data_IF_579913313904
#
_entry.id   IF_579913313904
#
_cell.length_a   1.000
_cell.length_b   1.000
_cell.length_c   1.000
_cell.angle_alpha   90.00
_cell.angle_beta   90.00
_cell.angle_gamma   90.00
#
_symmetry.space_group_name_H-M   'P 1'
#
loop_
_entity.id
_entity.type
_entity.pdbx_description
1 polymer ?
#
# COMPACT_ATOMS: atom_id res chain seq x y z
N UNK A 1 18.01 2.10 -2.31
CA UNK A 1 16.70 1.48 -2.69
C UNK A 1 16.79 0.13 -1.99
N UNK A 2 15.37 0.03 -1.50
CA UNK A 2 15.63 -1.46 -0.79
C UNK A 2 14.94 -2.42 -2.49
N UNK A 3 15.79 -3.73 -3.24
CA UNK A 3 15.30 -4.15 -4.03
C UNK A 3 14.74 -5.03 -4.05
N UNK A 4 13.16 -5.11 -4.26
CA UNK A 4 11.68 -5.97 -3.89
C UNK A 4 11.87 -6.75 -4.61
N UNK A 5 12.24 -8.03 -4.59
CA UNK A 5 11.75 -9.04 -5.77
C UNK A 5 10.27 -10.23 -5.28
N UNK A 6 9.22 -9.98 -5.87
CA UNK A 6 8.68 -11.29 -6.14
C UNK A 6 9.11 -12.58 -6.59
N UNK A 7 8.84 -13.41 -5.90
CA UNK A 7 9.65 -14.83 -6.00
C UNK A 7 8.14 -15.83 -6.12
N UNK A 8 7.35 -15.30 -7.35
CA UNK A 8 6.14 -15.87 -7.85
C UNK A 8 6.51 -17.60 -8.48
N UNK A 9 7.29 -17.66 -9.29
CA UNK A 9 7.74 -17.98 -10.13
C UNK A 9 9.25 -18.60 -10.43
N UNK A 10 9.39 -19.94 -10.97
CA UNK A 10 11.05 -20.91 -10.95
C UNK A 10 11.72 -19.37 -11.58
N UNK A 11 11.26 -18.54 -12.37
CA UNK A 11 12.33 -17.81 -13.36
C UNK A 11 12.83 -16.75 -12.29
N UNK A 12 11.74 -16.13 -11.84
CA UNK A 12 11.72 -14.68 -9.96
C UNK A 12 12.65 -15.47 -9.23
N UNK A 13 12.68 -17.16 -8.77
CA UNK A 13 13.75 -17.61 -8.08
C UNK A 13 15.05 -17.12 -8.24
N UNK A 14 15.35 -17.99 -9.47
CA UNK A 14 16.49 -17.75 -10.06
C UNK A 14 17.17 -16.25 -10.13
N UNK A 15 16.12 -15.27 -10.59
CA UNK A 15 16.82 -13.95 -10.40
C UNK A 15 17.25 -13.70 -9.16
N UNK A 16 16.47 -13.73 -8.08
CA UNK A 16 16.21 -13.69 -6.86
C UNK A 16 18.04 -13.98 -6.29
N UNK A 17 18.30 -15.66 -6.22
CA UNK A 17 19.41 -16.14 -5.90
C UNK A 17 20.83 -15.78 -6.69
N UNK A 18 20.39 -15.30 -7.94
CA UNK A 18 21.31 -14.93 -8.74
C UNK A 18 21.68 -13.33 -8.32
N UNK A 19 21.09 -12.56 -7.65
CA UNK A 19 21.20 -11.30 -7.29
C UNK A 19 21.84 -11.32 -5.90
N UNK A 20 21.02 -11.66 -5.14
CA UNK A 20 21.91 -12.19 -3.13
C UNK A 20 23.15 -12.60 -4.19
N UNK A 21 23.79 -14.01 -4.84
CA UNK A 21 24.50 -14.39 -5.13
C UNK A 21 25.44 -13.39 -5.30
N UNK A 22 25.28 -12.67 -6.56
CA UNK A 22 26.23 -11.33 -6.84
C UNK A 22 26.51 -10.55 -5.45
N UNK A 23 25.29 -10.19 -5.07
CA UNK A 23 25.76 -8.85 -3.70
C UNK A 23 26.46 -9.44 -2.99
N UNK A 24 26.51 -10.77 -2.29
CA UNK A 24 27.96 -11.40 -1.25
C UNK A 24 29.05 -11.59 -1.94
N UNK A 25 29.37 -11.74 -2.92
CA UNK A 25 30.36 -11.83 -3.81
C UNK A 25 31.15 -10.58 -4.01
N UNK A 26 30.15 -9.46 -3.90
CA UNK A 26 31.30 -8.02 -3.74
C UNK A 26 30.77 -7.77 -2.46
N UNK A 27 29.99 -7.06 -1.79
CA UNK A 27 30.50 -6.99 -0.64
C UNK A 27 30.63 -7.59 0.85
N UNK A 28 30.44 -9.10 0.72
CA UNK A 28 30.61 -10.29 1.71
C UNK A 28 29.89 -10.15 2.57
N UNK A 29 28.79 -9.84 2.74
CA UNK A 29 27.89 -9.24 3.67
C UNK A 29 26.47 -8.97 3.08
N UNK A 30 25.05 -9.96 3.31
CA UNK A 30 24.28 -9.53 2.41
C UNK A 30 23.21 -9.42 3.79
N UNK A 31 21.79 -8.49 3.99
CA UNK A 31 20.78 -8.66 5.10
C UNK A 31 19.48 -9.50 4.05
N UNK A 32 19.16 -9.82 4.69
CA UNK A 32 18.21 -10.51 3.71
C UNK A 32 16.15 -10.73 4.31
N UNK A 33 15.32 -9.81 4.15
CA UNK A 33 13.90 -10.09 4.89
C UNK A 33 12.92 -11.11 3.96
N UNK A 34 12.34 -12.55 3.94
CA UNK A 34 11.73 -12.80 3.64
C UNK A 34 10.55 -13.10 4.50
N UNK A 35 9.28 -12.58 3.86
CA UNK A 35 7.98 -12.44 4.41
C UNK A 35 7.37 -13.65 3.41
N UNK A 36 6.84 -14.80 4.33
CA UNK A 36 5.44 -15.53 3.87
C UNK A 36 4.74 -14.94 3.05
N UNK A 37 3.88 -15.43 1.82
CA UNK A 37 2.75 -14.98 1.76
C UNK A 37 2.97 -14.39 0.19
N UNK A 38 1.73 -14.50 -0.84
CA UNK A 38 1.60 -13.68 -1.93
C UNK A 38 1.62 -12.33 -1.76
N UNK A 39 2.79 -11.59 -1.95
CA UNK A 39 2.26 -9.97 -1.81
C UNK A 39 0.74 -9.75 -2.28
N UNK A 40 0.35 -8.97 -1.88
CA UNK A 40 -1.04 -8.40 -2.55
C UNK A 40 -0.73 -8.24 -3.75
N UNK A 41 -1.85 -9.67 -4.70
CA UNK A 41 -1.31 -9.73 -6.22
C UNK A 41 -0.77 -8.47 -7.01
N UNK A 42 0.50 -8.20 -7.41
CA UNK A 42 1.07 -7.54 -7.38
C UNK A 42 0.10 -6.37 -8.95
N UNK A 43 -0.89 -6.95 -9.27
CA UNK A 43 -2.08 -6.20 -10.02
C UNK A 43 -2.74 -5.28 -9.01
N UNK A 44 -3.24 -5.77 -7.95
CA UNK A 44 -4.13 -4.87 -6.94
C UNK A 44 -2.84 -3.64 -6.73
N UNK A 45 -2.09 -3.98 -6.23
CA UNK A 45 -0.93 -2.74 -5.85
C UNK A 45 -0.81 -1.81 -7.00
N UNK A 46 -0.71 -2.10 -8.01
CA UNK A 46 -0.59 -1.48 -9.04
C UNK A 46 -2.17 -0.97 -9.49
N UNK A 47 -3.18 -1.27 -9.54
CA UNK A 47 -4.42 -0.82 -9.10
C UNK A 47 -4.41 0.31 -8.55
N UNK A 48 -3.75 0.38 -7.30
CA UNK A 48 -4.09 1.25 -6.02
C UNK A 48 -3.15 2.67 -6.83
N UNK A 49 -1.80 2.29 -7.19
CA UNK A 49 -1.20 3.35 -7.51
C UNK A 49 -1.98 4.09 -8.87
N UNK A 50 -2.61 3.06 -9.89
CA UNK A 50 -3.19 3.90 -11.39
C UNK A 50 -4.68 4.50 -10.36
N UNK A 51 -5.45 4.00 -9.35
CA UNK A 51 -6.26 4.70 -9.17
C UNK A 51 -5.68 6.35 -8.36
N UNK A 52 -4.68 6.09 -7.39
CA UNK A 52 -3.99 7.30 -6.91
C UNK A 52 -3.55 8.13 -7.58
N UNK A 53 -3.60 7.79 -9.07
CA UNK A 53 -2.67 8.87 -10.07
C UNK A 53 -3.87 9.87 -10.80
N UNK A 54 -5.11 8.59 -11.18
CA UNK A 54 -6.24 8.91 -11.69
C UNK A 54 -6.85 9.80 -10.43
N UNK A 55 -6.83 9.90 -9.45
CA UNK A 55 -7.55 11.18 -8.23
C UNK A 55 -6.92 12.15 -8.26
N UNK A 56 -5.39 12.00 -7.91
CA UNK A 56 -4.93 12.94 -8.25
C UNK A 56 -5.09 14.08 -9.53
N UNK A 57 -5.35 13.49 -10.60
CA UNK A 57 -5.76 13.72 -11.98
C UNK A 57 -6.90 14.52 -11.79
N UNK A 58 -7.64 13.92 -11.45
CA UNK A 58 -9.56 14.68 -11.10
C UNK A 58 -9.85 15.55 -10.15
N UNK A 59 -8.75 15.77 -9.06
CA UNK A 59 -9.27 16.33 -7.86
C UNK A 59 -8.14 17.33 -7.33
N UNK A 60 -8.86 18.06 -6.43
CA UNK A 60 -8.12 19.02 -6.00
C UNK A 60 -7.35 18.35 -4.93
N UNK A 61 -6.92 17.32 -4.71
CA UNK A 61 -6.20 16.45 -3.65
C UNK A 61 -4.57 16.95 -3.54
N UNK A 62 -4.03 16.94 -4.40
CA UNK A 62 -2.44 17.23 -4.63
C UNK A 62 -2.27 16.41 -5.53
N UNK A 63 -0.95 15.41 -5.35
CA UNK A 63 -0.40 14.67 -6.20
C UNK A 63 -0.69 13.01 -5.70
N UNK A 64 0.05 12.36 -6.87
CA UNK A 64 -0.54 10.62 -6.14
C UNK A 64 -0.22 10.40 -5.13
N UNK A 65 1.11 10.75 -4.02
CA UNK A 65 1.05 10.58 -2.60
C UNK A 65 0.17 10.97 -1.67
N UNK A 66 -0.30 12.13 -1.92
CA UNK A 66 -1.13 13.07 -1.04
C UNK A 66 -2.45 12.05 -1.51
N UNK A 67 -2.62 11.95 -2.46
CA UNK A 67 -3.84 10.80 -2.94
C UNK A 67 -3.76 9.94 -1.62
N UNK A 68 -2.76 8.74 -2.09
CA UNK A 68 -2.29 7.59 -0.97
C UNK A 68 -2.08 7.84 0.32
N UNK A 69 -1.63 9.30 1.01
CA UNK A 69 -1.89 9.15 2.35
C UNK A 69 -3.30 9.41 2.76
N UNK A 70 -4.29 10.13 1.98
CA UNK A 70 -5.53 10.67 2.11
C UNK A 70 -6.46 9.24 2.16
N UNK A 71 -6.27 8.41 1.32
CA UNK A 71 -7.04 7.12 0.79
C UNK A 71 -6.55 6.06 1.89
N UNK A 72 -5.16 5.51 2.67
CA UNK A 72 -4.38 4.82 3.71
C UNK A 72 -5.62 5.92 5.19
N UNK A 73 -5.52 7.09 5.10
CA UNK A 73 -6.15 7.46 6.40
C UNK A 73 -7.14 7.21 6.42
N UNK A 74 -8.57 7.67 5.60
CA UNK A 74 -9.53 7.60 5.50
C UNK A 74 -10.42 6.45 5.27
N UNK A 75 -9.77 5.94 4.67
CA UNK A 75 -10.30 4.03 3.76
C UNK A 75 -9.51 3.27 4.66
N UNK A 76 -8.30 3.45 4.30
CA UNK A 76 -7.68 1.92 5.04
C UNK A 76 -7.56 2.03 6.16
N UNK A 77 -7.47 2.90 7.16
CA UNK A 77 -7.63 2.58 8.74
C UNK A 77 -8.58 2.73 9.27
N UNK A 78 -9.89 3.13 8.89
CA UNK A 78 -11.06 2.57 9.29
C UNK A 78 -11.60 1.52 8.78
N UNK A 79 -11.35 0.31 7.78
CA UNK A 79 -11.37 -0.94 7.40
C UNK A 79 -10.52 -1.69 8.75
N UNK A 80 -9.46 -1.71 9.03
CA UNK A 80 -8.79 -2.32 10.42
C UNK A 80 -9.35 -1.63 11.49
N UNK A 81 -9.65 -0.62 11.84
CA UNK A 81 -10.72 -0.07 12.72
C UNK A 81 -11.78 -0.92 12.62
N UNK A 82 -12.83 -1.80 11.94
CA UNK A 82 -13.67 -1.97 11.81
C UNK A 82 -13.78 -3.39 12.27
N UNK A 83 -12.43 -4.18 11.44
CA UNK A 83 -12.18 -5.51 11.63
C UNK A 83 -10.79 -6.30 12.45
N UNK A 84 -10.36 -5.07 12.99
CA UNK A 84 -9.19 -5.95 13.57
C UNK A 84 -9.39 -4.94 15.11
N UNK A 85 -9.57 -5.71 16.29
CA UNK A 85 -9.93 -5.22 17.74
C UNK A 85 -8.44 -4.38 18.26
N UNK A 86 -7.85 -5.41 18.16
CA UNK A 86 -6.36 -5.64 18.40
C UNK A 86 -5.47 -3.92 18.01
N UNK A 87 -5.90 -4.40 16.10
CA UNK A 87 -5.07 -2.78 15.78
C UNK A 87 -6.20 -1.52 16.53
N UNK A 88 -7.46 -1.77 16.52
CA UNK A 88 -8.50 -0.70 17.40
C UNK A 88 -7.95 0.03 18.46
N UNK A 89 -7.60 -1.11 18.99
CA UNK A 89 -6.78 -0.74 20.40
C UNK A 89 -5.77 0.38 20.49
N UNK A 90 -4.30 -0.89 19.92
CA UNK A 90 -2.93 0.21 19.74
C UNK A 90 -3.70 1.49 19.20
N UNK A 91 -4.49 1.34 17.82
CA UNK A 91 -4.48 2.86 17.49
C UNK A 91 -5.47 3.85 18.09
N UNK A 92 -6.08 4.24 18.67
CA UNK A 92 -6.74 4.39 19.70
C UNK A 92 -5.59 5.16 20.99
N UNK A 93 -5.03 4.25 21.10
CA UNK A 93 -3.94 4.16 22.57
C UNK A 93 -3.10 5.30 21.74
N UNK A 94 -3.16 5.63 20.67
CA UNK A 94 -1.42 6.02 19.92
C UNK A 94 -1.75 7.49 18.94
N UNK A 95 -2.62 7.30 18.34
CA UNK A 95 -3.19 8.31 16.89
C UNK A 95 -4.19 9.21 17.80
N UNK A 96 -5.48 8.92 18.81
CA UNK A 96 -6.13 9.87 18.90
C UNK A 96 -6.36 11.03 19.35
N UNK A 97 -4.69 11.30 20.05
CA UNK A 97 -4.11 12.47 20.54
C UNK A 97 -3.59 13.32 19.11
N UNK A 98 -3.31 12.63 18.44
CA UNK A 98 -2.32 13.65 17.44
C UNK A 98 -3.33 14.36 16.41
N UNK A 99 -2.33 15.79 15.98
CA UNK A 99 -3.24 16.40 14.91
C UNK A 99 -4.14 15.61 13.68
N UNK A 100 -4.38 15.87 12.92
CA UNK A 100 -4.63 15.54 11.79
C UNK A 100 -3.70 15.43 10.97
N UNK A 101 -2.79 16.64 10.49
CA UNK A 101 -2.21 16.68 9.35
C UNK A 101 -1.02 15.65 10.24
N UNK A 102 -0.66 15.58 11.38
CA UNK A 102 -0.05 14.85 11.88
C UNK A 102 0.05 13.42 11.55
N UNK A 103 -1.25 13.17 11.61
CA UNK A 103 -1.66 11.33 10.76
C UNK A 103 -1.49 11.40 9.38
N UNK A 104 -1.92 12.44 8.50
CA UNK A 104 -1.86 12.02 7.48
C UNK A 104 -0.23 12.46 7.08
N UNK A 105 0.66 13.25 7.49
CA UNK A 105 1.62 13.09 7.32
C UNK A 105 2.44 11.43 7.46
N UNK A 106 1.85 10.93 8.39
CA UNK A 106 2.35 10.05 8.89
C UNK A 106 2.59 8.64 8.04
N UNK A 107 1.19 8.79 6.92
CA UNK A 107 0.57 7.78 6.33
C UNK A 107 1.85 7.54 4.92
N UNK A 108 2.48 8.59 4.78
CA UNK A 108 3.16 8.70 3.67
C UNK A 108 4.84 8.42 3.91
N UNK A 109 5.96 8.86 3.27
CA UNK A 109 7.30 8.96 3.67
C UNK A 109 7.05 9.40 5.16
N UNK A 110 7.99 8.71 5.77
CA UNK A 110 8.37 9.38 6.96
C UNK A 110 9.34 8.80 7.53
N UNK A 111 10.72 8.95 8.26
CA UNK A 111 11.66 8.81 9.02
C UNK A 111 11.18 7.55 9.78
N UNK A 112 10.38 7.20 10.79
CA UNK A 112 9.70 6.22 11.62
C UNK A 112 8.62 4.97 11.09
N UNK A 113 8.67 5.64 9.92
CA UNK A 113 8.19 4.19 9.16
C UNK A 113 8.36 3.87 7.95
N UNK A 114 9.67 4.78 7.08
CA UNK A 114 10.22 4.68 5.82
C UNK A 114 9.11 5.07 5.10
N UNK A 115 9.46 4.82 3.56
CA UNK A 115 9.11 5.21 2.14
C UNK A 115 7.74 5.06 2.22
N UNK A 116 6.91 3.80 2.66
CA UNK A 116 5.92 3.45 2.63
C UNK A 116 5.20 4.13 3.83
N UNK A 117 5.10 4.92 4.67
CA UNK A 117 4.88 5.39 5.89
C UNK A 117 4.11 3.86 6.58
N UNK A 118 2.83 4.61 7.32
CA UNK A 118 2.81 3.65 8.34
C UNK A 118 1.80 2.70 7.91
N UNK A 119 2.11 1.11 8.37
CA UNK A 119 1.54 0.27 7.43
C UNK A 119 0.06 -0.01 7.76
N UNK A 120 -0.79 0.43 6.96
CA UNK A 120 -1.80 0.42 6.53
C UNK A 120 -2.40 -0.87 5.58
N UNK A 121 -1.79 -0.71 4.46
CA UNK A 121 -2.45 -1.13 3.12
C UNK A 121 -1.67 -2.96 3.24
N UNK A 122 -0.50 -2.95 4.07
CA UNK A 122 0.53 -3.70 4.17
C UNK A 122 -0.31 -5.19 5.16
N UNK A 123 -1.26 -4.82 6.40
CA UNK A 123 -1.34 -5.17 6.89
C UNK A 123 -3.12 -5.74 6.67
N UNK A 124 -3.81 -5.70 5.37
CA UNK A 124 -4.93 -6.05 5.50
C UNK A 124 -5.11 -7.42 4.71
N UNK A 125 -5.78 -8.07 4.81
CA UNK A 125 -6.05 -10.16 4.22
C UNK A 125 -6.72 -9.37 3.08
N UNK A 126 -7.26 -10.34 2.27
CA UNK A 126 -7.46 -10.59 0.71
C UNK A 126 -9.20 -9.44 0.63
N UNK A 127 -9.54 -10.02 1.47
CA UNK A 127 -11.16 -9.81 1.73
C UNK A 127 -11.21 -7.84 1.88
N UNK A 128 -10.49 -7.22 2.79
CA UNK A 128 -10.31 -6.17 3.29
C UNK A 128 -9.47 -5.38 2.06
N UNK A 129 -8.84 -5.61 1.47
CA UNK A 129 -8.03 -5.05 -0.30
C UNK A 129 -9.49 -5.17 -1.09
N UNK A 130 -10.34 -6.47 -1.21
CA UNK A 130 -11.47 -6.09 -1.84
C UNK A 130 -12.20 -4.53 -1.38
N UNK A 131 -12.43 -4.67 -0.31
CA UNK A 131 -12.98 -3.64 0.27
C UNK A 131 -12.23 -2.08 0.39
N UNK A 132 -11.10 -2.41 0.31
CA UNK A 132 -10.33 -1.02 0.23
C UNK A 132 -10.30 -0.38 -1.49
N UNK A 133 -10.18 -1.51 -2.64
CA UNK A 133 -10.90 -1.22 -3.79
C UNK A 133 -11.86 -0.74 -3.84
N UNK A 134 -13.01 -0.86 -3.40
CA UNK A 134 -14.54 -0.84 -3.73
C UNK A 134 -14.70 0.84 -2.99
N UNK A 135 -14.63 0.67 -1.83
CA UNK A 135 -14.79 1.94 -1.11
C UNK A 135 -14.00 3.25 -1.38
N UNK A 136 -12.52 3.04 -2.03
CA UNK A 136 -11.85 4.34 -2.97
C UNK A 136 -12.97 4.69 -4.14
N UNK A 137 -13.38 3.24 -5.08
CA UNK A 137 -13.91 3.87 -6.21
C UNK A 137 -15.23 4.14 -5.85
N UNK A 138 -16.30 4.15 -4.91
CA UNK A 138 -17.57 4.57 -4.59
C UNK A 138 -16.73 6.03 -3.90
N UNK A 139 -16.08 6.13 -3.23
CA UNK A 139 -15.98 7.55 -2.47
C UNK A 139 -15.36 8.64 -3.80
N UNK A 140 -15.14 8.05 -4.70
CA UNK A 140 -14.49 9.54 -5.29
C UNK A 140 -15.27 9.52 -6.93
N UNK A 141 -15.74 8.11 -7.02
CA UNK A 141 -16.95 8.64 -8.21
C UNK A 141 -17.99 9.32 -7.39
N UNK A 142 -18.41 9.58 -6.19
CA UNK A 142 -18.93 10.48 -5.63
C UNK A 142 -18.70 11.78 -5.72
N UNK A 143 -17.09 12.16 -6.38
CA UNK A 143 -17.07 13.16 -6.45
C UNK A 143 -16.05 13.60 -7.78
N UNK A 144 -17.21 12.49 -8.54
CA UNK A 144 -17.02 12.52 -10.12
C UNK A 144 -15.66 12.20 -10.69
N UNK A 145 -14.69 11.27 -9.85
CA UNK A 145 -13.41 10.35 -10.40
C UNK A 145 -14.23 9.07 -11.44
N UNK A 146 -14.08 9.14 -12.53
CA UNK A 146 -14.00 7.97 -13.43
C UNK A 146 -12.52 7.27 -12.92
N UNK A 147 -13.13 5.39 -13.09
CA UNK A 147 -12.56 4.44 -12.66
C UNK A 147 -13.05 3.20 -13.96
N UNK A 148 -13.71 3.36 -14.80
CA UNK A 148 -14.24 2.51 -14.89
C UNK A 148 -13.21 1.36 -16.44
N UNK A 149 -12.29 1.91 -16.76
CA UNK A 149 -11.12 1.91 -17.57
C UNK A 149 -9.97 0.91 -16.62
N UNK A 150 -9.94 1.52 -15.10
CA UNK A 150 -9.09 1.08 -14.10
C UNK A 150 -9.94 -0.49 -13.99
N UNK A 151 -11.02 -0.39 -13.60
CA UNK A 151 -11.22 -1.50 -13.12
C UNK A 151 -11.83 -2.46 -13.95
N UNK A 152 -12.25 -2.28 -15.38
CA UNK A 152 -12.37 -3.60 -16.36
C UNK A 152 -11.40 -4.37 -16.59
N UNK A 153 -9.72 -3.46 -16.40
CA UNK A 153 -9.06 -4.22 -16.97
C UNK A 153 -8.90 -5.56 -16.19
N UNK A 154 -8.91 -5.20 -14.82
CA UNK A 154 -8.80 -6.44 -13.98
C UNK A 154 -10.00 -7.68 -14.13
N UNK A 155 -11.11 -7.55 -14.55
CA UNK A 155 -12.13 -8.47 -14.93
C UNK A 155 -11.90 -9.46 -16.31
N UNK A 156 -10.31 -9.36 -17.03
CA UNK A 156 -10.00 -10.08 -18.35
C UNK A 156 -8.40 -10.49 -18.19
#
# INVERSE_FOLDING_TARGET
MIDKISVNCQAKLSEAITKLSTMYRDKKFVVVSLRPGKDRTLDQNALWFAMYKRISEMTQIGDPADARRYCKLHIGVQILLNEDSGFQAAWYKVMRHLPYETKLAMMGECKLFGPDGFPVTSLFNRAQGVQYTDRIAAYFTGQGVVFSDLLSEVAA
#
